data_IF_198480299696
#
_entry.id   IF_198480299696
#
_cell.length_a   1.000
_cell.length_b   1.000
_cell.length_c   1.000
_cell.angle_alpha   90.00
_cell.angle_beta   90.00
_cell.angle_gamma   90.00
#
_symmetry.space_group_name_H-M   'P 1'
#
loop_
_entity.id
_entity.type
_entity.pdbx_description
1 polymer ?
#
# COMPACT_ATOMS: atom_id res chain seq x y z
N UNK A 1 -36.75 46.02 -3.24
CA UNK A 1 -35.44 44.77 -3.88
C UNK A 1 -34.14 44.57 -3.26
N UNK A 2 -33.63 45.93 -2.88
CA UNK A 2 -32.45 45.50 -2.02
C UNK A 2 -32.44 45.23 -0.38
N UNK A 3 -33.69 45.10 -0.03
CA UNK A 3 -33.35 44.67 1.38
C UNK A 3 -33.94 43.27 1.18
N UNK A 4 -33.85 42.63 0.11
CA UNK A 4 -34.11 41.21 0.01
C UNK A 4 -32.70 40.68 -0.39
N UNK A 5 -32.02 41.34 -1.50
CA UNK A 5 -30.29 41.00 -1.01
C UNK A 5 -29.51 40.86 -0.09
N UNK A 6 -29.97 41.75 0.98
CA UNK A 6 -29.21 41.89 1.90
C UNK A 6 -29.48 40.86 3.50
N UNK A 7 -30.10 39.96 2.87
CA UNK A 7 -30.78 38.78 4.03
C UNK A 7 -30.10 37.38 2.95
N UNK A 8 -30.24 37.40 1.39
CA UNK A 8 -29.69 36.25 0.64
C UNK A 8 -28.19 36.15 0.68
N UNK A 9 -27.89 37.58 0.88
CA UNK A 9 -26.33 37.19 0.61
C UNK A 9 -25.72 36.22 1.56
N UNK A 10 -25.83 36.90 3.15
CA UNK A 10 -25.26 36.16 4.18
C UNK A 10 -25.49 34.78 4.35
N UNK A 11 -26.88 34.54 4.01
CA UNK A 11 -27.50 33.12 3.83
C UNK A 11 -26.65 32.11 3.06
N UNK A 12 -26.25 32.80 1.96
CA UNK A 12 -25.38 32.04 0.33
C UNK A 12 -23.95 31.60 1.27
N UNK A 13 -23.36 32.70 1.73
CA UNK A 13 -21.74 32.93 2.56
C UNK A 13 -22.19 31.55 3.53
N UNK A 14 -22.87 31.71 4.63
CA UNK A 14 -23.06 30.32 5.43
C UNK A 14 -23.38 29.23 4.64
N UNK A 15 -23.93 29.32 3.95
CA UNK A 15 -24.24 27.81 2.78
C UNK A 15 -23.08 27.18 2.31
N UNK A 16 -22.26 28.40 2.10
CA UNK A 16 -20.86 28.36 1.18
C UNK A 16 -19.97 27.71 2.29
N UNK A 17 -19.99 28.03 3.08
CA UNK A 17 -18.41 27.84 3.86
C UNK A 17 -19.36 26.18 4.73
N UNK A 18 -20.26 26.25 4.80
CA UNK A 18 -21.14 24.87 5.60
C UNK A 18 -20.66 23.50 4.10
N UNK A 19 -20.65 24.29 3.11
CA UNK A 19 -20.43 22.89 2.18
C UNK A 19 -19.17 23.02 2.03
N UNK A 20 -18.46 23.86 1.79
CA UNK A 20 -16.41 23.59 1.67
C UNK A 20 -16.24 23.05 2.87
N UNK A 21 -16.65 23.32 4.53
CA UNK A 21 -16.15 22.10 5.54
C UNK A 21 -16.68 20.77 5.43
N UNK A 22 -18.10 20.30 4.72
CA UNK A 22 -18.32 19.01 4.85
C UNK A 22 -17.48 18.20 3.52
N UNK A 23 -17.12 19.27 2.32
CA UNK A 23 -15.78 18.44 1.25
C UNK A 23 -14.67 17.97 1.73
N UNK A 24 -13.97 19.09 2.91
CA UNK A 24 -12.75 18.88 3.27
C UNK A 24 -13.03 17.72 4.59
N UNK A 25 -14.07 17.26 5.32
CA UNK A 25 -14.10 16.29 5.74
C UNK A 25 -13.87 14.89 5.36
N UNK A 26 -13.52 15.10 4.07
CA UNK A 26 -13.12 13.02 3.86
C UNK A 26 -12.04 12.91 4.46
N UNK A 27 -12.80 12.23 5.47
CA UNK A 27 -11.96 11.53 6.24
C UNK A 27 -10.97 10.53 5.34
N UNK A 28 -9.89 10.83 4.90
CA UNK A 28 -8.97 9.56 4.36
C UNK A 28 -8.84 8.44 4.97
N UNK A 29 -9.08 7.30 4.75
CA UNK A 29 -8.77 6.63 5.33
C UNK A 29 -7.74 5.71 5.10
N UNK A 30 -6.40 6.15 6.15
CA UNK A 30 -5.16 6.19 5.80
C UNK A 30 -4.58 5.16 6.56
N UNK A 31 -5.19 3.80 6.13
CA UNK A 31 -5.13 2.53 6.99
C UNK A 31 -4.15 2.00 5.82
N UNK A 32 -2.94 2.00 5.30
CA UNK A 32 -1.99 1.59 4.61
C UNK A 32 -2.15 0.67 4.89
N UNK A 33 -2.07 -0.54 3.50
CA UNK A 33 -2.59 -2.13 3.29
C UNK A 33 -1.35 -2.66 2.27
N UNK A 34 -0.95 -3.14 2.42
CA UNK A 34 -0.52 -4.42 2.14
C UNK A 34 -0.49 -5.40 1.61
N UNK A 35 -0.61 -5.44 0.12
CA UNK A 35 -1.56 -6.42 -0.58
C UNK A 35 -0.54 -7.68 -1.31
N UNK A 36 -0.42 -8.86 -0.96
CA UNK A 36 0.45 -9.88 -1.45
C UNK A 36 -0.30 -10.72 -2.09
N UNK A 37 0.05 -11.16 -3.20
CA UNK A 37 -0.43 -12.26 -4.25
C UNK A 37 0.66 -13.66 -4.48
N UNK A 38 0.32 -14.47 -4.01
CA UNK A 38 1.19 -15.94 -5.13
C UNK A 38 0.03 -16.84 -5.37
N UNK A 39 0.34 -17.17 -6.85
CA UNK A 39 -0.43 -17.96 -7.09
C UNK A 39 -1.95 -17.63 -7.25
N UNK A 40 -3.06 -18.27 -6.88
CA UNK A 40 -4.14 -17.98 -6.49
C UNK A 40 -4.68 -17.63 -5.11
N UNK A 41 -3.49 -17.50 -4.44
CA UNK A 41 -3.71 -17.02 -2.95
C UNK A 41 -3.46 -15.43 -2.74
N UNK A 42 -4.27 -14.71 -2.37
CA UNK A 42 -3.99 -13.19 -2.10
C UNK A 42 -4.46 -13.00 -1.04
N UNK A 43 -4.04 -12.13 0.17
CA UNK A 43 -4.05 -11.48 1.05
C UNK A 43 -3.52 -9.92 1.12
N UNK A 44 -4.45 -9.14 2.32
CA UNK A 44 -4.29 -7.92 2.37
C UNK A 44 -4.03 -7.51 4.07
N UNK A 45 -3.15 -7.19 4.40
CA UNK A 45 -3.02 -7.01 6.01
C UNK A 45 -2.15 -5.20 5.87
N UNK A 46 -3.17 -4.59 6.95
CA UNK A 46 -2.64 -3.39 7.68
C UNK A 46 -1.49 -3.39 7.78
N UNK A 47 -0.66 -2.51 7.77
CA UNK A 47 1.16 -2.43 7.95
C UNK A 47 1.12 -1.14 9.07
N UNK A 48 1.93 -1.18 9.98
CA UNK A 48 2.57 -0.75 10.47
C UNK A 48 4.39 -0.97 10.79
N UNK A 49 5.15 -0.27 11.07
CA UNK A 49 6.75 -0.83 11.11
C UNK A 49 6.74 -0.98 12.42
N UNK A 50 7.96 -2.55 12.61
CA UNK A 50 7.71 -3.72 13.46
C UNK A 50 6.63 -4.85 12.91
N UNK A 51 5.62 -4.44 12.12
CA UNK A 51 5.19 -5.47 12.40
C UNK A 51 5.39 -6.76 11.68
N UNK A 52 5.15 -7.96 12.21
CA UNK A 52 5.16 -9.97 11.41
C UNK A 52 3.83 -9.65 10.60
N UNK A 53 3.83 -10.20 9.27
CA UNK A 53 2.85 -10.90 8.25
C UNK A 53 3.28 -12.06 8.08
N UNK A 54 2.21 -12.92 8.08
CA UNK A 54 2.57 -14.36 7.97
C UNK A 54 1.29 -14.64 6.57
N UNK A 55 2.24 -14.87 5.07
CA UNK A 55 1.16 -14.96 3.97
C UNK A 55 1.08 -16.35 3.77
N UNK A 56 -0.05 -17.08 3.40
CA UNK A 56 -0.08 -18.25 2.89
C UNK A 56 0.11 -19.34 3.91
N UNK A 57 -0.06 -19.29 5.02
CA UNK A 57 0.65 -20.62 6.03
C UNK A 57 0.18 -21.48 5.78
N UNK A 58 -1.09 -22.27 5.27
CA UNK A 58 -1.63 -23.64 4.92
C UNK A 58 -0.55 -23.64 3.81
N UNK A 59 -0.33 -22.70 2.35
CA UNK A 59 0.45 -23.46 1.41
C UNK A 59 2.08 -23.48 1.50
N UNK A 60 2.37 -24.55 1.61
CA UNK A 60 3.93 -24.60 1.91
C UNK A 60 4.77 -24.01 0.57
N UNK A 61 4.10 -23.68 -0.51
CA UNK A 61 5.01 -23.08 -1.79
C UNK A 61 4.96 -21.46 -1.64
N UNK A 62 3.97 -21.02 -1.06
CA UNK A 62 3.58 -19.91 -1.33
C UNK A 62 3.73 -19.11 0.04
N UNK A 63 4.05 -20.11 1.09
CA UNK A 63 4.23 -19.57 2.38
C UNK A 63 5.11 -18.57 2.57
N UNK A 64 5.23 -17.35 3.36
CA UNK A 64 6.04 -16.32 3.35
C UNK A 64 6.18 -15.60 4.44
N UNK A 65 6.83 -14.84 5.51
CA UNK A 65 7.05 -14.20 6.70
C UNK A 65 7.28 -13.13 5.79
N UNK A 66 7.11 -12.55 6.31
CA UNK A 66 7.32 -10.22 5.76
C UNK A 66 7.55 -9.97 7.20
N UNK A 67 8.52 -9.00 7.46
CA UNK A 67 8.66 -8.30 8.82
C UNK A 67 8.69 -6.35 8.06
N UNK A 68 7.95 -5.81 7.99
CA UNK A 68 7.72 -4.61 7.87
C UNK A 68 8.68 -3.86 8.56
N UNK A 69 9.60 -3.19 8.09
CA UNK A 69 10.54 -2.62 8.72
C UNK A 69 10.34 -1.25 8.71
N UNK A 70 9.95 -0.31 7.71
CA UNK A 70 9.34 1.18 7.97
C UNK A 70 7.85 0.98 6.99
N UNK A 71 7.53 2.28 7.33
CA UNK A 71 6.11 2.39 6.38
C UNK A 71 5.55 4.10 6.24
N UNK A 72 6.02 4.32 5.03
CA UNK A 72 6.20 6.02 4.80
C UNK A 72 4.72 5.85 4.11
N UNK A 73 4.89 7.23 3.82
CA UNK A 73 3.54 7.38 2.75
C UNK A 73 3.77 6.84 1.40
N UNK A 74 4.96 7.20 0.68
CA UNK A 74 5.04 6.83 -0.96
C UNK A 74 5.84 5.35 -0.86
N UNK A 75 6.35 4.63 0.39
CA UNK A 75 6.59 3.26 0.38
C UNK A 75 6.49 2.53 1.53
N UNK A 76 6.84 1.48 1.23
CA UNK A 76 6.83 0.12 2.55
C UNK A 76 8.65 0.17 2.40
N UNK A 77 9.13 -0.52 3.31
CA UNK A 77 10.29 -1.22 3.49
C UNK A 77 10.26 -2.61 4.15
N UNK A 78 10.24 -4.17 3.75
CA UNK A 78 10.09 -4.98 4.27
C UNK A 78 11.22 -5.44 4.44
N UNK A 79 11.50 -6.71 5.21
CA UNK A 79 12.21 -7.64 5.21
C UNK A 79 11.60 -8.96 4.23
N UNK A 80 11.99 -9.41 3.31
CA UNK A 80 11.47 -11.34 3.11
C UNK A 80 13.09 -11.26 3.09
N UNK A 81 13.43 -12.75 3.92
CA UNK A 81 15.07 -13.41 3.40
C UNK A 81 14.56 -14.14 2.29
N UNK A 82 15.43 -14.24 1.38
CA UNK A 82 15.44 -15.07 0.08
C UNK A 82 14.20 -14.48 -1.10
N UNK A 83 14.13 -13.88 -1.08
CA UNK A 83 13.35 -13.13 -2.39
C UNK A 83 13.86 -12.02 -3.16
N UNK A 84 13.69 -13.09 -4.92
CA UNK A 84 14.79 -12.13 -5.65
C UNK A 84 13.80 -11.58 -6.72
N UNK A 85 14.24 -9.71 -6.61
CA UNK A 85 13.63 -8.99 -7.81
C UNK A 85 13.71 -9.28 -9.14
N UNK A 86 13.11 -8.23 -9.99
CA UNK A 86 13.78 -8.39 -11.53
C UNK A 86 13.77 -7.38 -11.63
N UNK A 87 15.37 -7.47 -12.38
CA UNK A 87 16.34 -6.56 -13.61
C UNK A 87 15.15 -5.25 -14.45
N UNK A 88 15.87 -4.16 -14.69
CA UNK A 88 15.42 -3.42 -15.65
C UNK A 88 15.41 -3.96 -17.21
N UNK A 89 16.03 -5.34 -17.51
CA UNK A 89 15.78 -6.69 -18.55
C UNK A 89 14.85 -7.85 -18.66
N UNK A 90 13.69 -7.48 -17.03
CA UNK A 90 12.91 -8.61 -17.24
C UNK A 90 13.64 -10.02 -16.60
N UNK A 91 14.87 -10.00 -16.41
CA UNK A 91 15.81 -11.09 -15.37
C UNK A 91 15.67 -11.29 -13.96
N UNK A 92 15.75 -12.14 -13.11
CA UNK A 92 15.53 -12.05 -12.17
C UNK A 92 17.00 -11.94 -11.74
N UNK A 93 16.98 -10.78 -11.17
CA UNK A 93 18.36 -10.18 -10.53
C UNK A 93 18.80 -10.89 -8.77
N UNK A 94 19.73 -11.85 -9.18
CA UNK A 94 20.75 -12.12 -8.14
C UNK A 94 21.70 -11.97 -7.69
N UNK A 95 21.84 -10.70 -8.38
CA UNK A 95 23.18 -10.05 -7.71
C UNK A 95 23.92 -9.60 -6.58
N UNK A 96 22.44 -9.68 -5.37
CA UNK A 96 22.68 -9.23 -4.11
C UNK A 96 21.14 -10.40 -3.33
N UNK A 97 21.43 -10.45 -2.93
CA UNK A 97 20.38 -11.36 -1.33
C UNK A 97 20.12 -9.67 -0.68
N UNK A 98 18.85 -9.52 -1.43
CA UNK A 98 18.48 -8.24 -0.42
C UNK A 98 18.13 -8.53 0.88
N UNK A 99 18.72 -8.37 1.97
CA UNK A 99 17.56 -8.05 3.39
C UNK A 99 16.66 -7.15 3.67
N UNK A 100 16.47 -6.33 2.34
CA UNK A 100 15.33 -5.56 2.77
C UNK A 100 14.90 -5.27 1.11
N UNK A 101 13.46 -5.13 0.99
CA UNK A 101 12.71 -4.72 -0.21
C UNK A 101 11.88 -3.43 -0.17
N UNK A 102 11.92 -2.44 -1.29
CA UNK A 102 11.09 -1.07 -1.13
C UNK A 102 10.01 -1.90 -2.18
N UNK A 103 8.91 -1.46 -1.55
CA UNK A 103 7.41 -1.46 -2.45
C UNK A 103 6.91 -0.23 -2.20
N UNK A 104 7.38 0.60 -3.52
CA UNK A 104 6.46 2.16 -4.06
C UNK A 104 4.40 2.01 -3.66
N UNK A 105 4.46 2.86 -3.38
CA UNK A 105 2.58 3.40 -3.52
C UNK A 105 2.19 3.36 -4.58
N UNK A 106 1.16 2.69 -4.98
CA UNK A 106 0.36 2.73 -6.17
C UNK A 106 1.19 1.25 -7.33
N UNK A 107 2.16 0.58 -6.51
CA UNK A 107 3.09 0.28 -7.64
C UNK A 107 3.02 -1.44 -7.24
N UNK A 108 2.96 -2.24 -8.35
CA UNK A 108 3.21 -3.22 -8.10
C UNK A 108 4.35 -3.62 -8.25
N UNK A 109 5.18 -4.57 -7.03
CA UNK A 109 6.74 -5.10 -6.91
C UNK A 109 6.37 -6.78 -6.73
N UNK A 110 7.55 -7.16 -7.70
CA UNK A 110 7.27 -8.54 -8.25
C UNK A 110 8.68 -8.70 -7.69
N UNK A 111 8.44 -9.93 -6.92
CA UNK A 111 9.41 -11.54 -6.12
C UNK A 111 9.48 -12.40 -7.18
N UNK A 112 10.35 -13.62 -6.63
CA UNK A 112 10.44 -14.56 -7.01
C UNK A 112 10.85 -15.37 -5.78
N UNK A 113 10.53 -16.63 -5.65
CA UNK A 113 11.18 -17.34 -4.86
C UNK A 113 12.29 -17.85 -4.65
N UNK A 114 13.39 -18.29 -3.74
CA UNK A 114 15.09 -18.71 -4.10
C UNK A 114 14.98 -19.66 -5.28
N UNK A 115 14.16 -20.24 -5.20
CA UNK A 115 13.90 -21.85 -6.16
C UNK A 115 13.29 -21.27 -7.47
N UNK A 116 12.72 -20.02 -7.72
CA UNK A 116 12.16 -19.54 -8.86
C UNK A 116 10.99 -19.91 -8.92
N UNK A 117 10.79 -20.67 -8.67
CA UNK A 117 9.25 -21.53 -8.95
C UNK A 117 8.08 -20.95 -8.66
N UNK A 118 7.98 -19.39 -7.63
CA UNK A 118 6.90 -19.24 -6.54
C UNK A 118 7.05 -17.35 -7.07
N UNK A 119 5.95 -16.95 -7.80
CA UNK A 119 6.08 -15.70 -8.08
C UNK A 119 5.26 -14.56 -6.91
N UNK A 120 5.83 -13.72 -6.22
CA UNK A 120 5.17 -12.84 -5.19
C UNK A 120 5.28 -11.97 -5.82
N UNK A 121 3.85 -11.22 -6.19
CA UNK A 121 3.18 -9.74 -6.32
C UNK A 121 2.97 -9.02 -5.12
N UNK A 122 3.67 -7.68 -4.56
CA UNK A 122 3.21 -7.19 -3.49
C UNK A 122 2.88 -5.73 -4.40
N UNK A 123 1.74 -5.14 -3.73
CA UNK A 123 0.87 -3.83 -3.57
C UNK A 123 0.84 -3.02 -2.50
N UNK A 124 0.92 -2.18 -2.89
CA UNK A 124 1.23 -0.91 -1.42
C UNK A 124 0.08 -0.39 -1.61
N UNK A 125 -1.04 0.19 -1.08
CA UNK A 125 -1.90 1.54 -0.91
C UNK A 125 -2.09 1.77 -0.10
#
# INVERSE_FOLDING_TARGET
>A
MKNFFQFMIPILIIFVVGVIMLLNNKSYDDTKRLYIKSNSISKNFEVYSGKKLFFAEDDDKCKLNVEVLNVDRAFIKINTPYLWSIDNNGNIDKTEARLSNVILVDEDTVFYSYDEQVKYIFSFK
#
